data_IF_769707087843
#
_entry.id   IF_769707087843
#
_cell.length_a   1.000
_cell.length_b   1.000
_cell.length_c   1.000
_cell.angle_alpha   90.00
_cell.angle_beta   90.00
_cell.angle_gamma   90.00
#
_symmetry.space_group_name_H-M   'P 1'
#
loop_
_entity.id
_entity.type
_entity.pdbx_description
1 polymer ?
#
# COMPACT_ATOMS: atom_id res chain seq x y z
N UNK A 1 3.16 -0.60 -0.90
CA UNK A 1 2.36 0.03 -1.98
C UNK A 1 0.82 0.00 -1.55
N UNK A 2 0.44 1.79 -1.32
CA UNK A 2 -0.82 1.41 -0.66
C UNK A 2 -2.00 1.50 -1.71
N UNK A 3 -3.10 1.04 -2.09
CA UNK A 3 -4.31 1.36 -3.16
C UNK A 3 -3.73 0.54 -4.07
N UNK A 4 -2.82 -0.95 -4.03
CA UNK A 4 -2.12 -1.44 -5.23
C UNK A 4 -3.03 -1.64 -6.43
N UNK A 5 -4.46 -1.77 -6.00
CA UNK A 5 -5.52 -2.21 -7.12
C UNK A 5 -5.00 -3.38 -8.20
N UNK A 6 -4.87 -3.69 -9.04
CA UNK A 6 -4.15 -4.54 -10.06
C UNK A 6 -3.32 -4.09 -10.98
N UNK A 7 -2.93 -3.15 -10.36
CA UNK A 7 -1.63 -2.52 -10.98
C UNK A 7 -0.17 -3.49 -11.17
N UNK A 8 0.32 -3.48 -12.38
CA UNK A 8 1.96 -4.38 -12.28
C UNK A 8 3.07 -3.43 -11.88
N UNK A 9 3.40 -2.66 -10.88
CA UNK A 9 3.99 -1.89 -10.81
C UNK A 9 5.31 -2.47 -9.33
N UNK A 10 4.57 -3.11 -8.65
CA UNK A 10 5.41 -3.72 -7.47
C UNK A 10 5.65 -4.93 -8.02
N UNK A 11 5.48 -5.83 -9.20
CA UNK A 11 5.98 -6.85 -9.95
C UNK A 11 7.34 -5.86 -10.90
N UNK A 12 7.09 -5.44 -11.48
CA UNK A 12 8.72 -4.49 -12.13
C UNK A 12 9.69 -4.53 -11.05
N UNK A 13 9.59 -4.01 -9.78
CA UNK A 13 10.11 -4.02 -8.88
C UNK A 13 10.58 -4.98 -8.34
N UNK A 14 10.03 -6.12 -8.23
CA UNK A 14 11.33 -7.18 -7.76
C UNK A 14 11.85 -7.88 -9.33
N UNK A 15 11.12 -7.19 -10.29
CA UNK A 15 12.33 -7.56 -11.49
C UNK A 15 13.49 -6.50 -11.60
N UNK A 16 13.74 -5.46 -10.73
CA UNK A 16 14.34 -4.65 -10.74
C UNK A 16 15.17 -4.52 -9.30
N UNK A 17 15.08 -6.26 -8.52
CA UNK A 17 15.84 -6.68 -7.37
C UNK A 17 15.10 -6.46 -6.39
N UNK A 18 14.07 -5.24 -6.67
CA UNK A 18 13.38 -5.23 -5.17
C UNK A 18 12.53 -6.25 -4.51
N UNK A 19 13.04 -6.60 -2.97
CA UNK A 19 12.74 -7.70 -1.90
C UNK A 19 11.18 -6.96 -0.65
N UNK A 20 10.49 -7.72 -0.14
CA UNK A 20 9.45 -7.75 0.64
C UNK A 20 8.75 -6.73 0.65
N UNK A 21 7.98 -6.96 -1.02
CA UNK A 21 6.98 -5.52 -0.95
C UNK A 21 5.42 -5.93 -0.48
N UNK A 22 4.75 -5.41 0.26
CA UNK A 22 3.30 -5.06 0.60
C UNK A 22 2.69 -4.34 -0.12
N UNK A 23 1.41 -5.03 -0.61
CA UNK A 23 0.91 -4.61 -1.44
C UNK A 23 -0.97 -4.35 -0.47
N UNK A 24 -1.40 -3.47 -0.31
CA UNK A 24 -2.39 -3.57 0.20
C UNK A 24 -3.55 -2.30 -0.36
N UNK A 25 -5.18 -3.00 -0.61
CA UNK A 25 -5.94 -2.20 -1.12
C UNK A 25 -7.09 -3.19 -0.22
N UNK A 26 -8.24 -1.97 -0.62
CA UNK A 26 -9.55 -2.16 0.37
C UNK A 26 -10.36 -3.41 -0.52
N UNK A 27 -10.14 -3.12 -1.71
CA UNK A 27 -10.70 -4.18 -2.83
C UNK A 27 -10.43 -5.87 -2.08
N UNK A 28 -11.05 -6.67 -1.80
CA UNK A 28 -11.16 -7.84 -1.72
C UNK A 28 -10.50 -8.74 -3.14
N UNK A 29 -11.78 -8.15 -3.92
CA UNK A 29 -11.93 -8.79 -5.39
C UNK A 29 -10.17 -8.13 -5.74
N UNK A 30 -9.76 -7.48 -5.99
CA UNK A 30 -8.06 -6.95 -6.64
C UNK A 30 -7.40 -7.54 -5.83
N UNK A 31 -7.34 -7.76 -4.08
CA UNK A 31 -6.59 -8.67 -3.64
C UNK A 31 -6.21 -10.39 -3.66
N UNK A 32 -7.57 -11.10 -4.20
CA UNK A 32 -7.85 -12.15 -4.51
C UNK A 32 -7.12 -11.93 -5.72
N UNK A 33 -7.39 -11.84 -6.65
CA UNK A 33 -6.49 -11.85 -7.83
C UNK A 33 -5.15 -11.64 -8.01
N UNK A 34 -4.93 -10.69 -7.43
CA UNK A 34 -3.11 -10.44 -7.25
C UNK A 34 -2.65 -11.24 -6.51
N UNK A 35 -3.08 -12.39 -5.51
CA UNK A 35 -2.74 -12.89 -4.61
C UNK A 35 -3.03 -14.18 -5.64
N UNK A 36 -3.78 -14.78 -6.47
CA UNK A 36 -3.79 -16.03 -7.20
C UNK A 36 -2.69 -15.33 -8.39
N UNK A 37 -2.54 -14.86 -8.90
CA UNK A 37 -1.99 -14.18 -10.39
C UNK A 37 -0.32 -14.48 -9.89
N UNK A 38 0.22 -14.25 -8.60
CA UNK A 38 1.55 -14.39 -7.91
C UNK A 38 2.11 -15.12 -7.20
N UNK A 39 1.15 -15.93 -6.62
CA UNK A 39 0.71 -17.13 -5.57
C UNK A 39 2.56 -17.67 -5.73
N UNK A 40 3.43 -17.46 -7.00
CA UNK A 40 4.56 -18.03 -7.06
C UNK A 40 5.76 -16.64 -6.93
N UNK A 41 5.71 -15.80 -6.63
CA UNK A 41 6.50 -14.42 -6.57
C UNK A 41 6.45 -14.66 -4.69
N UNK A 42 7.26 -14.68 -4.26
CA UNK A 42 7.92 -14.90 -2.83
C UNK A 42 7.95 -13.67 -2.24
N UNK A 43 8.07 -12.38 -3.01
CA UNK A 43 8.81 -10.73 -2.79
C UNK A 43 7.69 -10.31 -2.64
N UNK A 44 6.53 -11.13 -2.84
CA UNK A 44 4.76 -10.12 -3.36
C UNK A 44 4.15 -10.72 -2.19
N UNK A 45 3.55 -9.53 -1.36
CA UNK A 45 2.44 -9.70 -0.41
C UNK A 45 1.59 -8.90 -0.41
N UNK A 46 0.15 -9.77 -1.05
CA UNK A 46 -0.75 -8.81 -0.90
C UNK A 46 -1.73 -8.95 0.07
N UNK A 47 -2.41 -8.03 0.60
CA UNK A 47 -3.27 -7.81 1.95
C UNK A 47 -4.60 -7.01 1.63
N UNK A 48 -6.09 -7.42 1.79
CA UNK A 48 -7.00 -6.35 1.91
C UNK A 48 -6.93 -5.65 2.97
N UNK A 49 -6.73 -4.37 3.17
CA UNK A 49 -6.67 -3.44 4.14
C UNK A 49 -7.29 -2.19 3.88
N UNK A 50 -7.89 -1.24 4.64
CA UNK A 50 -8.02 0.26 4.11
C UNK A 50 -6.92 1.03 4.63
N UNK A 51 -6.48 1.94 3.94
CA UNK A 51 -5.53 2.45 4.15
C UNK A 51 -5.08 3.65 5.27
N UNK A 52 -6.51 3.86 5.99
CA UNK A 52 -6.95 4.88 6.86
C UNK A 52 -6.94 3.70 7.99
N UNK A 53 -6.70 3.06 8.01
CA UNK A 53 -6.40 1.82 9.44
C UNK A 53 -5.39 0.81 8.92
N UNK A 54 -4.23 1.14 8.93
CA UNK A 54 -3.16 0.15 8.86
C UNK A 54 -2.73 -0.71 10.34
N UNK A 55 -3.60 -0.65 11.06
CA UNK A 55 -3.27 -1.16 12.53
C UNK A 55 -2.72 -2.45 12.54
N UNK A 56 -2.90 -3.50 11.28
CA UNK A 56 -2.16 -4.70 11.38
C UNK A 56 -0.43 -4.31 11.72
N UNK A 57 -0.09 -3.71 11.08
CA UNK A 57 1.36 -3.22 10.74
C UNK A 57 1.95 -2.41 12.22
N UNK A 58 2.69 -2.75 12.61
CA UNK A 58 4.04 -2.04 13.72
C UNK A 58 4.11 -0.50 13.51
N UNK A 59 4.32 0.39 14.19
CA UNK A 59 5.05 1.38 14.08
C UNK A 59 6.22 1.26 13.30
N UNK A 60 6.83 1.84 12.65
CA UNK A 60 8.27 2.45 12.45
C UNK A 60 8.72 0.76 11.67
N UNK A 61 7.72 0.04 10.81
CA UNK A 61 7.87 -1.05 10.06
C UNK A 61 8.71 -1.05 8.92
N UNK A 62 8.31 0.07 7.63
CA UNK A 62 8.46 0.38 6.46
C UNK A 62 9.82 1.29 6.40
N UNK A 63 10.70 1.41 5.60
CA UNK A 63 12.03 1.65 5.20
C UNK A 63 10.56 3.25 4.09
N UNK A 64 9.69 2.62 3.34
CA UNK A 64 9.26 3.04 1.94
C UNK A 64 7.47 2.74 2.03
N UNK A 65 6.94 3.85 1.59
CA UNK A 65 5.47 3.89 1.29
C UNK A 65 5.18 4.48 -0.35
N UNK A 66 4.73 3.38 -1.33
CA UNK A 66 4.69 4.09 -2.82
C UNK A 66 3.01 4.19 -2.74
N UNK A 67 2.61 5.52 -3.24
CA UNK A 67 1.44 5.43 -3.05
C UNK A 67 1.21 6.00 -5.02
N UNK A 68 -0.11 5.40 -5.76
CA UNK A 68 -0.10 5.82 -6.99
C UNK A 68 -1.08 6.39 -7.44
N UNK A 69 -2.16 6.79 -7.08
CA UNK A 69 -3.38 7.61 -6.81
C UNK A 69 -4.39 7.35 -6.01
N UNK A 70 -3.85 6.28 -4.71
CA UNK A 70 -4.98 5.97 -3.57
C UNK A 70 -5.25 7.42 -3.39
N UNK A 71 -4.45 8.28 -2.72
CA UNK A 71 -4.80 9.58 -2.18
C UNK A 71 -5.51 11.03 -3.11
N UNK A 72 -5.05 10.29 -4.45
CA UNK A 72 -5.76 11.22 -5.25
C UNK A 72 -7.60 10.41 -5.00
N UNK A 73 -7.54 9.10 -5.15
CA UNK A 73 -8.97 8.64 -5.17
C UNK A 73 -9.64 8.80 -3.88
N UNK A 74 -9.03 8.95 -2.48
CA UNK A 74 -9.66 9.73 -0.97
C UNK A 74 -9.93 11.04 -1.63
N UNK A 75 -9.49 11.51 -2.15
CA UNK A 75 -9.44 13.40 -1.91
C UNK A 75 -10.99 13.53 -3.40
N UNK A 76 -11.20 12.71 -4.17
CA UNK A 76 -12.54 12.61 -4.50
C UNK A 76 -13.50 12.21 -3.79
N UNK A 77 -13.23 11.30 -2.74
CA UNK A 77 -14.65 11.22 -1.82
C UNK A 77 -14.93 12.30 -0.73
N UNK A 78 -16.75 11.62 -0.26
CA UNK A 78 -16.75 12.89 0.46
C UNK A 78 -16.20 12.69 1.88
N UNK A 79 -15.94 13.87 2.60
CA UNK A 79 -14.98 14.07 3.76
C UNK A 79 -13.72 13.73 3.22
N UNK A 80 -13.17 14.19 2.17
CA UNK A 80 -11.32 14.13 1.51
C UNK A 80 -10.49 14.94 2.59
N UNK A 81 -10.57 15.56 3.12
CA UNK A 81 -9.64 15.95 3.87
C UNK A 81 -9.58 15.51 5.31
N UNK A 82 -10.49 14.32 5.72
CA UNK A 82 -10.45 13.13 7.13
C UNK A 82 -9.90 12.32 6.74
N UNK A 83 -10.35 11.91 5.50
CA UNK A 83 -9.52 10.72 4.43
C UNK A 83 -8.19 10.64 4.56
N UNK A 84 -7.98 11.83 3.99
CA UNK A 84 -6.57 12.07 3.42
C UNK A 84 -5.81 12.40 5.05
N UNK A 85 -5.91 12.92 5.47
CA UNK A 85 -5.46 12.87 6.61
C UNK A 85 -4.93 11.61 7.88
N UNK A 86 -6.38 10.90 7.92
CA UNK A 86 -6.26 9.52 8.34
C UNK A 86 -5.13 8.49 7.87
N UNK A 87 -5.03 8.93 6.46
CA UNK A 87 -4.31 7.73 5.73
C UNK A 87 -2.83 8.01 5.83
N UNK A 88 -2.44 9.35 5.66
CA UNK A 88 -1.31 10.38 5.87
C UNK A 88 -0.43 9.58 7.12
N UNK A 89 -1.58 9.90 8.29
CA UNK A 89 -1.39 9.43 9.78
C UNK A 89 -0.74 8.32 9.71
N UNK A 90 -1.73 7.24 9.36
CA UNK A 90 -1.19 5.88 9.19
C UNK A 90 0.41 5.42 8.16
N UNK A 91 0.35 6.10 7.26
CA UNK A 91 1.69 6.35 6.59
C UNK A 91 2.94 6.71 7.43
N UNK A 92 2.61 8.10 8.32
CA UNK A 92 3.49 8.32 9.02
C UNK A 92 3.73 7.68 10.00
N UNK A 93 2.96 6.56 10.95
CA UNK A 93 3.23 6.07 11.93
C UNK A 93 3.87 4.94 11.44
N UNK A 94 3.65 4.24 10.20
CA UNK A 94 4.25 2.99 9.68
C UNK A 94 5.87 3.20 9.42
N UNK A 95 5.86 4.15 8.97
CA UNK A 95 7.28 4.37 8.28
C UNK A 95 8.42 4.73 9.73
N UNK A 96 9.37 4.24 9.30
CA UNK A 96 10.88 4.10 10.19
C UNK A 96 11.33 6.03 10.17
N UNK A 97 11.80 6.54 11.21
CA UNK A 97 12.31 7.41 11.31
C UNK A 97 13.28 7.78 9.90
N UNK A 98 13.39 9.03 9.16
CA UNK A 98 13.75 8.42 7.80
C UNK A 98 13.42 8.06 6.74
N UNK A 99 12.40 7.22 6.60
CA UNK A 99 11.37 6.50 5.68
C UNK A 99 10.69 7.60 4.64
N UNK A 100 11.14 7.16 3.57
CA UNK A 100 10.08 7.63 2.82
C UNK A 100 8.74 7.37 1.93
N UNK A 101 7.80 8.88 2.34
CA UNK A 101 6.11 8.22 1.43
C UNK A 101 6.86 9.33 0.17
N UNK A 102 6.66 7.99 -1.10
CA UNK A 102 6.34 8.41 -2.00
C UNK A 102 4.98 8.66 -2.75
N UNK A 103 4.79 9.99 -3.59
CA UNK A 103 3.24 9.95 -4.22
C UNK A 103 3.59 10.30 -5.71
#
# INVERSE_FOLDING_TARGET
MVGCGNAVMSEEMVKDGYVEIVNVDISSVAIDMMRKKYEHVGELQYMQMDVRDMSLFPDDSFDSVIDKGTLDSLMCGTNAPISACQMLGEVNRILKPGGVYML
#
